data_IF_972986131396
#
_entry.id   IF_972986131396
#
_cell.length_a   1.000
_cell.length_b   1.000
_cell.length_c   1.000
_cell.angle_alpha   90.00
_cell.angle_beta   90.00
_cell.angle_gamma   90.00
#
_symmetry.space_group_name_H-M   'P 1'
#
loop_
_entity.id
_entity.type
_entity.pdbx_description
1 polymer ?
#
# COMPACT_ATOMS: atom_id res chain seq x y z
N UNK A 1 13.94 3.80 25.35
CA UNK A 1 15.24 4.67 25.61
C UNK A 1 15.60 4.92 23.87
N UNK A 2 14.99 6.68 23.63
CA UNK A 2 15.59 6.80 22.15
C UNK A 2 16.98 5.88 21.76
N UNK A 3 17.18 5.57 20.67
CA UNK A 3 18.36 5.23 20.42
C UNK A 3 19.56 6.30 20.24
N UNK A 4 20.71 6.22 19.96
CA UNK A 4 22.08 7.42 19.84
C UNK A 4 21.04 7.49 18.11
N UNK A 5 21.60 8.91 17.93
CA UNK A 5 21.69 9.21 16.25
C UNK A 5 22.40 8.27 15.50
N UNK A 6 24.05 7.90 15.91
CA UNK A 6 24.40 6.98 15.53
C UNK A 6 24.31 5.48 15.06
N UNK A 7 23.06 5.05 16.08
CA UNK A 7 22.89 4.14 16.33
C UNK A 7 21.68 3.75 14.79
N UNK A 8 20.93 5.03 14.81
CA UNK A 8 19.67 4.86 14.26
C UNK A 8 20.17 5.18 12.29
N UNK A 9 21.03 5.65 12.09
CA UNK A 9 21.60 5.98 10.72
C UNK A 9 22.62 4.69 10.39
N UNK A 10 23.28 3.92 11.41
CA UNK A 10 23.49 2.80 11.48
C UNK A 10 22.89 1.71 11.15
N UNK A 11 21.58 1.68 11.62
CA UNK A 11 20.25 0.56 11.07
C UNK A 11 20.08 1.46 9.84
N UNK A 12 19.41 2.55 10.01
CA UNK A 12 19.53 3.46 8.25
C UNK A 12 19.89 2.66 6.92
N UNK A 13 21.59 2.71 7.20
CA UNK A 13 22.33 2.30 6.11
C UNK A 13 22.51 0.83 5.89
N UNK A 14 22.05 -0.02 7.39
CA UNK A 14 21.72 -1.72 7.10
C UNK A 14 20.57 -1.70 6.06
N UNK A 15 19.12 -1.12 5.87
CA UNK A 15 18.32 -1.60 5.49
C UNK A 15 17.76 -0.92 3.95
N UNK A 16 18.80 -0.05 3.80
CA UNK A 16 18.59 1.31 2.89
C UNK A 16 18.43 0.39 1.36
N UNK A 17 18.92 -0.92 1.07
CA UNK A 17 18.81 -1.83 -0.16
C UNK A 17 17.39 -2.44 -0.16
N UNK A 18 16.95 -2.52 1.31
CA UNK A 18 15.86 -3.28 1.05
C UNK A 18 14.19 -2.43 0.80
N UNK A 19 14.74 -1.21 1.37
CA UNK A 19 13.69 -0.35 1.62
C UNK A 19 13.89 0.58 0.04
N UNK A 20 15.10 0.37 -0.55
CA UNK A 20 14.56 0.78 -2.01
C UNK A 20 14.03 -0.07 -3.15
N UNK A 21 14.40 -1.23 -3.01
CA UNK A 21 13.59 -2.24 -3.50
C UNK A 21 12.25 -2.06 -3.17
N UNK A 22 11.61 -1.95 -2.45
CA UNK A 22 10.26 -1.94 -1.84
C UNK A 22 9.58 -0.27 -1.76
N UNK A 23 10.63 0.73 -2.18
CA UNK A 23 10.35 1.51 -3.16
C UNK A 23 10.30 1.50 -4.51
N UNK A 24 10.44 1.03 -5.36
CA UNK A 24 10.17 0.31 -7.21
C UNK A 24 9.14 -0.50 -6.77
N UNK A 25 8.91 -1.62 -5.78
CA UNK A 25 7.65 -2.38 -6.03
C UNK A 25 6.47 -1.56 -6.07
N UNK A 26 6.55 -0.51 -4.51
CA UNK A 26 5.23 0.46 -4.16
C UNK A 26 5.10 1.43 -5.43
N UNK A 27 6.03 2.40 -6.42
CA UNK A 27 6.08 2.88 -7.47
C UNK A 27 5.12 1.98 -8.66
N UNK A 28 5.88 1.09 -9.16
CA UNK A 28 4.93 -0.10 -9.96
C UNK A 28 3.83 -0.56 -9.58
N UNK A 29 3.45 -0.44 -8.98
CA UNK A 29 2.17 -0.75 -8.37
C UNK A 29 1.25 0.36 -8.53
N UNK A 30 1.62 1.09 -7.84
CA UNK A 30 0.77 3.02 -8.52
C UNK A 30 0.98 3.25 -10.03
N UNK A 31 2.35 2.92 -10.70
CA UNK A 31 2.26 3.45 -11.83
C UNK A 31 1.38 2.13 -12.87
N UNK A 32 0.94 0.96 -12.46
CA UNK A 32 -0.11 0.03 -12.89
C UNK A 32 -1.35 0.85 -13.14
N UNK A 33 -1.88 1.37 -11.68
CA UNK A 33 -3.27 1.97 -11.99
C UNK A 33 -3.16 3.16 -12.75
N UNK A 34 -2.06 3.89 -12.89
CA UNK A 34 -2.19 5.28 -13.29
C UNK A 34 -1.75 5.00 -14.71
N UNK A 35 -1.57 4.29 -15.40
CA UNK A 35 -1.33 3.51 -16.67
C UNK A 35 -2.61 3.43 -17.26
N UNK A 36 -3.25 2.41 -16.34
CA UNK A 36 -4.14 2.04 -16.66
C UNK A 36 -5.73 2.71 -16.84
N UNK A 37 -5.48 3.81 -15.83
CA UNK A 37 -6.51 5.13 -15.22
C UNK A 37 -6.11 6.26 -16.96
N UNK A 38 -4.61 6.11 -17.72
CA UNK A 38 -4.27 7.33 -18.25
C UNK A 38 -5.08 6.29 -19.79
N UNK A 39 -4.77 5.00 -19.73
CA UNK A 39 -5.17 4.65 -20.89
C UNK A 39 -6.76 4.79 -20.91
N UNK A 40 -7.49 4.42 -20.29
CA UNK A 40 -9.27 4.07 -19.83
C UNK A 40 -9.71 5.51 -20.58
N UNK A 41 -9.01 7.03 -19.64
CA UNK A 41 -9.03 8.34 -20.32
C UNK A 41 -8.90 8.14 -21.72
N UNK A 42 -8.08 8.02 -22.40
CA UNK A 42 -7.46 8.13 -23.50
C UNK A 42 -8.51 7.47 -24.29
N UNK A 43 -8.91 6.74 -24.35
CA UNK A 43 -10.25 5.35 -24.79
C UNK A 43 -11.29 6.19 -24.89
N UNK A 44 -11.37 7.29 -24.13
CA UNK A 44 -13.33 7.95 -23.91
C UNK A 44 -14.18 6.77 -22.61
N UNK A 45 -14.74 8.09 -21.64
CA UNK A 45 -14.94 7.71 -20.71
C UNK A 45 -16.84 7.16 -20.68
N UNK A 46 -16.97 6.16 -20.48
CA UNK A 46 -18.28 5.40 -20.77
C UNK A 46 -19.09 6.01 -19.25
N UNK A 47 -19.85 7.28 -19.45
CA UNK A 47 -20.57 7.47 -18.23
C UNK A 47 -22.27 7.24 -18.49
N UNK A 48 -22.67 7.03 -17.40
CA UNK A 48 -24.22 6.89 -17.44
C UNK A 48 -25.19 7.88 -17.17
N UNK A 49 -25.52 9.24 -18.20
CA UNK A 49 -25.87 10.01 -17.73
C UNK A 49 -27.31 10.22 -17.38
N UNK A 50 -27.51 8.77 -16.74
CA UNK A 50 -29.13 8.82 -16.47
C UNK A 50 -29.39 8.13 -14.85
N UNK A 51 -28.11 7.46 -14.41
CA UNK A 51 -28.45 6.36 -13.70
C UNK A 51 -27.78 7.03 -11.93
N UNK A 52 -29.43 6.83 -12.14
CA UNK A 52 -29.32 7.03 -10.02
C UNK A 52 -28.80 5.93 -9.61
N UNK A 53 -28.64 5.00 -10.19
CA UNK A 53 -27.76 3.75 -9.68
C UNK A 53 -26.52 4.01 -9.16
N UNK A 54 -26.17 3.89 -7.68
CA UNK A 54 -24.85 4.16 -7.72
C UNK A 54 -23.94 3.15 -8.29
N UNK A 55 -22.57 3.23 -8.56
CA UNK A 55 -22.29 1.74 -8.52
C UNK A 55 -21.21 1.21 -7.28
N UNK A 56 -22.53 0.13 -6.70
CA UNK A 56 -22.28 -0.22 -5.52
C UNK A 56 -21.18 -1.01 -5.33
N UNK A 57 -20.43 -1.81 -6.87
CA UNK A 57 -20.27 -2.86 -6.62
C UNK A 57 -18.26 -2.83 -6.23
N UNK A 58 -18.10 -1.50 -7.64
CA UNK A 58 -16.72 -0.84 -7.02
C UNK A 58 -16.69 0.19 -6.69
N UNK A 59 -17.19 0.67 -6.11
CA UNK A 59 -17.59 1.73 -4.67
C UNK A 59 -17.44 1.33 -3.35
N UNK A 60 -18.12 -0.18 -3.17
CA UNK A 60 -17.62 -1.02 -1.88
C UNK A 60 -16.70 -1.76 -2.05
N UNK A 61 -16.40 -2.33 -2.71
CA UNK A 61 -15.05 -2.91 -3.08
C UNK A 61 -13.47 -1.88 -2.87
N UNK A 62 -13.70 -0.57 -3.48
CA UNK A 62 -13.26 0.71 -3.07
C UNK A 62 -13.01 1.03 -1.73
N UNK A 63 -13.69 1.02 -1.01
CA UNK A 63 -14.10 1.40 0.61
C UNK A 63 -13.51 0.31 1.37
N UNK A 64 -14.07 -0.90 0.70
CA UNK A 64 -13.45 -2.24 1.99
C UNK A 64 -12.17 -2.20 1.60
N UNK A 65 -11.42 -1.89 0.25
CA UNK A 65 -9.99 -2.13 0.05
C UNK A 65 -9.11 -1.17 0.80
N UNK A 66 -9.63 0.04 1.10
CA UNK A 66 -9.16 1.34 1.73
C UNK A 66 -9.28 1.00 3.00
N UNK A 67 -9.96 0.52 3.54
CA UNK A 67 -9.77 -0.77 5.40
C UNK A 67 -9.23 -1.11 5.10
N UNK A 68 -9.18 -2.58 4.59
CA UNK A 68 -8.39 -3.41 4.61
C UNK A 68 -6.86 -3.26 4.05
N UNK A 69 -6.50 -2.16 3.72
CA UNK A 69 -4.98 -1.70 3.44
C UNK A 69 -4.26 -1.37 4.72
N UNK A 70 -5.44 -0.33 5.62
CA UNK A 70 -4.73 -0.59 7.26
C UNK A 70 -4.82 -1.34 8.00
N UNK A 71 -6.01 -2.58 7.56
CA UNK A 71 -6.38 -3.69 8.42
C UNK A 71 -5.02 -4.85 8.72
N UNK A 72 -4.69 -5.48 7.18
CA UNK A 72 -3.91 -6.51 7.37
C UNK A 72 -2.63 -6.55 7.11
N UNK A 73 -2.38 -5.02 6.90
CA UNK A 73 -0.48 -4.85 6.67
C UNK A 73 -0.20 -5.43 8.55
N UNK A 74 -0.30 -4.44 9.11
CA UNK A 74 0.03 -4.69 10.94
C UNK A 74 -0.69 -6.41 11.23
N UNK A 75 -1.59 -7.12 10.80
CA UNK A 75 -1.43 -8.71 11.15
C UNK A 75 -0.39 -9.22 10.41
N UNK A 76 -0.10 -8.89 9.10
CA UNK A 76 1.14 -9.78 8.61
C UNK A 76 2.49 -9.20 8.54
N UNK A 77 2.39 -7.87 9.08
CA UNK A 77 3.56 -7.90 10.32
C UNK A 77 3.75 -8.73 11.67
N UNK A 78 2.80 -8.48 12.72
CA UNK A 78 3.21 -9.45 13.99
C UNK A 78 3.48 -10.95 13.19
N UNK A 79 2.21 -11.34 12.24
CA UNK A 79 2.50 -12.89 12.03
C UNK A 79 3.81 -12.86 11.54
N UNK A 80 4.95 -12.11 10.90
CA UNK A 80 5.77 -12.81 10.01
C UNK A 80 6.96 -12.42 11.79
N UNK A 81 6.65 -11.71 12.48
CA UNK A 81 7.55 -11.36 13.61
C UNK A 81 7.40 -12.70 14.79
N UNK A 82 6.49 -13.60 14.83
CA UNK A 82 6.20 -14.51 15.68
C UNK A 82 7.28 -15.33 15.12
N UNK A 83 8.09 -15.58 14.01
CA UNK A 83 9.30 -16.64 14.13
C UNK A 83 10.78 -15.92 14.95
N UNK A 84 10.75 -14.85 15.58
CA UNK A 84 11.96 -14.08 15.87
C UNK A 84 11.86 -14.45 17.72
N UNK A 85 10.48 -13.97 18.38
CA UNK A 85 10.03 -13.96 19.53
C UNK A 85 11.15 -14.66 20.53
N UNK A 86 11.04 -14.45 21.24
CA UNK A 86 12.98 -14.67 22.41
C UNK A 86 14.06 -14.93 21.76
N UNK A 87 14.29 -14.78 20.70
CA UNK A 87 16.08 -14.52 19.48
C UNK A 87 16.53 -13.66 19.91
N UNK A 88 17.73 -13.83 20.46
CA UNK A 88 18.44 -12.24 21.60
C UNK A 88 19.35 -11.76 20.77
N UNK A 89 19.77 -12.22 19.07
CA UNK A 89 20.41 -11.12 18.11
C UNK A 89 19.59 -11.96 16.56
N UNK A 90 19.09 -10.41 16.24
CA UNK A 90 18.25 -10.61 15.09
C UNK A 90 18.98 -9.27 14.25
N UNK A 91 19.23 -9.97 13.08
CA UNK A 91 19.78 -8.77 12.16
C UNK A 91 18.53 -7.53 11.33
N UNK A 92 18.89 -6.46 11.47
CA UNK A 92 18.11 -5.85 10.98
C UNK A 92 17.33 -5.85 9.62
N UNK A 93 17.92 -6.66 9.03
CA UNK A 93 17.24 -7.04 7.45
C UNK A 93 15.94 -8.20 7.75
N UNK A 94 16.26 -8.46 8.62
CA UNK A 94 15.68 -10.06 8.97
C UNK A 94 14.21 -8.92 9.31
N UNK A 95 13.88 -8.18 10.21
CA UNK A 95 13.33 -7.42 10.36
C UNK A 95 11.96 -7.04 9.48
N UNK A 96 12.53 -6.37 8.01
CA UNK A 96 12.64 -5.30 6.83
C UNK A 96 11.54 -6.94 5.91
N UNK A 97 11.72 -7.57 6.24
CA UNK A 97 10.63 -8.66 5.75
C UNK A 97 9.47 -8.84 5.66
N UNK A 98 9.09 -9.06 6.96
CA UNK A 98 7.86 -8.66 7.64
C UNK A 98 7.16 -7.39 6.99
N UNK A 99 7.91 -6.57 7.45
CA UNK A 99 7.32 -4.60 6.88
C UNK A 99 7.01 -4.91 5.47
N UNK A 100 7.91 -5.03 4.58
CA UNK A 100 7.76 -5.21 3.34
C UNK A 100 6.60 -5.92 2.70
N UNK A 101 6.76 -6.94 3.44
CA UNK A 101 5.82 -8.08 2.94
C UNK A 101 4.31 -7.64 3.23
N UNK A 102 4.10 -7.02 4.63
CA UNK A 102 2.61 -6.03 5.15
C UNK A 102 2.47 -5.00 4.32
N UNK A 103 3.53 -4.37 3.42
CA UNK A 103 3.51 -3.05 3.22
C UNK A 103 2.54 -3.17 1.20
N UNK A 104 3.57 -4.50 0.62
CA UNK A 104 3.14 -4.91 -0.59
C UNK A 104 1.69 -5.34 -0.38
N UNK A 105 1.50 -6.06 0.21
CA UNK A 105 -0.19 -6.63 0.58
C UNK A 105 -1.22 -5.45 0.92
N UNK A 106 -0.72 -4.38 1.38
CA UNK A 106 -1.74 -3.53 1.70
C UNK A 106 -1.65 -2.71 0.36
N UNK A 107 -0.22 -2.54 -0.43
CA UNK A 107 -0.75 -1.83 -1.62
C UNK A 107 -1.59 -2.56 -3.20
N UNK A 108 -1.44 -3.86 -2.68
CA UNK A 108 -1.79 -4.53 -3.96
C UNK A 108 -3.97 -4.65 -3.56
N UNK A 109 -4.21 -4.34 -2.03
CA UNK A 109 -5.40 -4.01 -2.12
C UNK A 109 -5.93 -3.22 -2.44
N UNK A 110 -5.14 -1.52 -2.62
CA UNK A 110 -5.43 -0.41 -3.29
C UNK A 110 -4.97 -0.71 -5.12
N UNK A 111 -4.70 -1.19 -5.21
CA UNK A 111 -4.12 -1.34 -6.76
C UNK A 111 -5.41 -2.04 -7.56
N UNK A 112 -5.38 -3.26 -6.65
CA UNK A 112 -7.26 -4.03 -6.85
C UNK A 112 -8.27 -3.16 -7.37
N UNK A 113 -8.37 -2.25 -6.21
CA UNK A 113 -9.56 -1.51 -6.17
C UNK A 113 -9.19 -0.40 -6.97
N UNK A 114 -7.68 -0.24 -7.59
CA UNK A 114 -7.71 0.97 -8.47
C UNK A 114 -8.03 0.38 -9.73
N UNK A 115 -7.85 -0.57 -10.48
CA UNK A 115 -7.90 -1.51 -11.36
C UNK A 115 -9.50 -1.25 -11.75
N UNK A 116 -10.05 -2.35 -10.86
CA UNK A 116 -11.55 -1.96 -10.34
C UNK A 116 -12.15 -1.13 -11.22
N UNK A 117 -11.94 0.37 -10.51
CA UNK A 117 -12.72 1.46 -10.47
C UNK A 117 -12.13 2.16 -11.76
N UNK A 118 -10.99 2.02 -12.36
CA UNK A 118 -11.22 2.12 -14.04
C UNK A 118 -11.71 1.37 -14.58
N UNK A 119 -12.05 -0.07 -14.70
CA UNK A 119 -12.29 -0.52 -15.03
C UNK A 119 -13.80 -0.65 -15.10
N UNK A 120 -14.19 -0.10 -14.40
CA UNK A 120 -16.02 0.67 -14.05
C UNK A 120 -16.10 2.10 -14.77
N UNK A 121 -15.35 2.67 -15.23
CA UNK A 121 -15.02 4.04 -16.29
C UNK A 121 -15.37 3.83 -17.52
N UNK A 122 -14.61 2.04 -17.93
CA UNK A 122 -15.20 1.44 -19.29
C UNK A 122 -16.69 1.03 -19.90
N UNK A 123 -17.52 1.58 -18.74
CA UNK A 123 -18.88 0.91 -18.45
C UNK A 123 -19.16 -0.57 -18.02
N UNK A 124 -17.98 -1.26 -17.74
CA UNK A 124 -17.79 -2.42 -17.09
C UNK A 124 -19.23 -3.28 -15.92
N UNK A 125 -19.94 -2.32 -15.79
CA UNK A 125 -21.20 -2.29 -14.92
C UNK A 125 -22.45 -1.57 -15.12
N UNK A 126 -22.33 -1.65 -16.35
CA UNK A 126 -23.76 -0.66 -17.14
C UNK A 126 -23.19 1.51 -16.98
N UNK A 127 -22.24 1.18 -16.81
CA UNK A 127 -21.51 2.58 -16.93
C UNK A 127 -21.82 3.65 -15.23
N UNK A 128 -20.80 4.07 -14.91
CA UNK A 128 -20.83 5.15 -13.72
C UNK A 128 -20.97 6.92 -13.83
N UNK A 129 -21.40 7.28 -12.76
CA UNK A 129 -21.70 8.42 -12.70
C UNK A 129 -20.48 9.19 -12.87
N UNK A 130 -20.45 10.69 -13.27
CA UNK A 130 -19.15 11.19 -13.57
C UNK A 130 -18.16 11.60 -12.57
N UNK A 131 -18.82 11.74 -11.48
CA UNK A 131 -18.01 11.69 -9.97
C UNK A 131 -17.17 10.80 -9.81
N UNK A 132 -17.58 9.39 -9.58
CA UNK A 132 -16.50 8.22 -10.05
C UNK A 132 -15.66 8.60 -10.56
N UNK A 133 -14.75 9.45 -11.57
CA UNK A 133 -13.93 9.55 -11.83
C UNK A 133 -12.59 9.83 -10.56
N UNK A 134 -13.40 10.52 -9.64
CA UNK A 134 -12.99 11.15 -8.45
C UNK A 134 -12.01 9.54 -7.29
N UNK A 135 -12.63 8.59 -7.46
CA UNK A 135 -12.57 7.15 -6.60
C UNK A 135 -10.99 6.63 -7.42
N UNK A 136 -10.54 6.30 -8.49
CA UNK A 136 -9.53 5.87 -8.66
C UNK A 136 -8.28 7.10 -8.69
N UNK A 137 -8.41 8.39 -8.63
CA UNK A 137 -7.34 9.45 -8.10
C UNK A 137 -7.62 10.01 -6.92
N UNK A 138 -8.62 9.51 -6.22
CA UNK A 138 -8.15 9.71 -4.77
C UNK A 138 -7.59 7.84 -4.28
N UNK A 139 -7.41 7.25 -4.45
CA UNK A 139 -6.68 5.60 -4.60
C UNK A 139 -5.27 5.85 -5.01
N UNK A 140 -4.89 6.66 -5.94
CA UNK A 140 -3.58 6.79 -6.49
C UNK A 140 -2.97 7.42 -5.28
N UNK A 141 -3.52 8.87 -5.03
CA UNK A 141 -3.16 10.17 -3.76
C UNK A 141 -3.19 9.21 -2.71
N UNK A 142 -4.00 8.09 -1.91
CA UNK A 142 -3.75 7.75 -0.94
C UNK A 142 -2.33 7.17 -1.06
N UNK A 143 -2.19 6.34 -2.50
CA UNK A 143 -0.82 5.10 -2.21
C UNK A 143 -0.27 6.07 -2.41
N UNK A 144 0.15 7.31 -3.53
CA UNK A 144 1.45 8.42 -2.93
C UNK A 144 1.61 8.55 -1.37
N UNK A 145 0.39 8.95 -0.66
CA UNK A 145 0.64 9.30 0.93
C UNK A 145 1.20 8.60 1.13
N UNK A 146 1.16 7.27 0.97
CA UNK A 146 1.69 5.51 1.92
C UNK A 146 3.07 5.78 1.15
N UNK A 147 3.86 6.37 0.58
CA UNK A 147 5.28 5.87 -0.04
C UNK A 147 6.05 5.68 1.22
N UNK A 148 6.73 4.19 0.80
CA UNK A 148 7.83 3.77 2.02
C UNK A 148 9.19 4.78 2.15
N UNK A 149 9.11 5.51 3.11
CA UNK A 149 10.14 6.46 3.33
C UNK A 149 11.29 5.49 4.10
N UNK A 150 12.49 5.75 4.07
CA UNK A 150 13.53 5.15 4.83
C UNK A 150 13.74 5.20 6.51
N UNK A 151 13.07 6.86 6.67
CA UNK A 151 12.98 7.54 8.24
C UNK A 151 12.18 6.02 8.64
N UNK A 152 10.60 5.78 8.17
CA UNK A 152 9.58 5.33 8.60
C UNK A 152 9.42 3.79 9.00
N UNK A 153 10.90 3.12 7.91
CA UNK A 153 10.85 2.17 7.94
C UNK A 153 12.04 1.53 9.38
N UNK A 154 12.75 2.64 9.08
CA UNK A 154 13.90 2.16 10.38
C UNK A 154 13.33 2.73 11.66
N UNK A 155 12.26 3.04 11.86
CA UNK A 155 11.61 3.78 13.00
C UNK A 155 10.41 2.44 13.28
N UNK A 156 10.37 1.62 12.29
CA UNK A 156 9.20 0.55 12.50
C UNK A 156 10.12 -0.89 12.99
N UNK A 157 11.20 -0.97 12.43
CA UNK A 157 12.86 -2.03 12.72
C UNK A 157 13.00 -2.22 14.02
N UNK A 158 13.34 -0.74 14.60
CA UNK A 158 13.64 -0.38 15.81
C UNK A 158 12.76 -1.01 16.73
N UNK A 159 11.72 -0.34 17.05
CA UNK A 159 10.14 -0.96 17.20
C UNK A 159 10.03 -2.42 17.39
N UNK A 160 10.30 -2.90 16.62
CA UNK A 160 10.66 -4.04 16.23
C UNK A 160 11.27 -5.24 16.79
N UNK A 161 12.27 -4.82 16.97
CA UNK A 161 13.71 -4.97 17.83
C UNK A 161 13.51 -4.84 19.19
N UNK A 162 12.81 -4.22 19.54
CA UNK A 162 12.35 -3.83 20.89
C UNK A 162 11.38 -5.04 21.68
N UNK A 163 10.08 -4.69 20.73
CA UNK A 163 9.07 -5.55 21.25
C UNK A 163 8.93 -7.11 20.81
N UNK A 164 10.72 -8.03 20.22
CA UNK A 164 10.75 -9.01 20.06
C UNK A 164 11.74 -9.65 21.41
N UNK A 165 12.76 -8.41 22.09
CA UNK A 165 13.48 -8.81 22.77
C UNK A 165 12.71 -8.88 24.66
N UNK A 166 11.21 -8.44 24.14
CA UNK A 166 10.18 -8.91 25.76
C UNK A 166 9.52 -10.08 25.28
#
# INVERSE_FOLDING_TARGET
>A
MPLSIADSDATANEIAPQVRSLQIIHAALMAGVAAYLGFVVSQGLRFAEYSNALPLIPLGFAAMSVVMSFVVPPIVRRAGLAAFRGKTQIAAESLVSPFQTGHIVGMAMLEAAGFLSCFALTGGFGGVPRWFLAVPIALLVLMLIRFPRLASVADWVSMAREKVAL
#
